data_IF_010145051346
#
_entry.id   IF_010145051346
#
_cell.length_a   1.000
_cell.length_b   1.000
_cell.length_c   1.000
_cell.angle_alpha   90.00
_cell.angle_beta   90.00
_cell.angle_gamma   90.00
#
_symmetry.space_group_name_H-M   'P 1'
#
loop_
_entity.id
_entity.type
_entity.pdbx_description
1 polymer ?
#
# COMPACT_ATOMS: atom_id res chain seq x y z
N UNK A 1 -10.48 -13.93 0.41
CA UNK A 1 -9.80 -14.30 -1.16
C UNK A 1 -9.93 -13.56 -2.03
N UNK A 2 -8.88 -12.67 -2.20
CA UNK A 2 -8.21 -11.89 -3.45
C UNK A 2 -8.90 -12.77 -4.91
N UNK A 3 -9.67 -12.02 -5.22
CA UNK A 3 -10.13 -12.47 -6.96
C UNK A 3 -8.73 -11.64 -7.72
N UNK A 4 -7.49 -12.32 -8.62
CA UNK A 4 -6.73 -11.43 -8.48
C UNK A 4 -7.13 -11.59 -10.51
N UNK A 5 -7.09 -10.22 -10.92
CA UNK A 5 -7.94 -10.21 -11.89
C UNK A 5 -6.91 -10.33 -13.35
N UNK A 6 -5.69 -11.22 -12.91
CA UNK A 6 -4.58 -11.37 -14.03
C UNK A 6 -5.15 -11.85 -15.23
N UNK A 7 -5.97 -12.84 -15.45
CA UNK A 7 -6.99 -13.22 -16.62
C UNK A 7 -7.28 -12.19 -17.48
N UNK A 8 -7.33 -10.89 -16.96
CA UNK A 8 -7.34 -9.50 -17.96
C UNK A 8 -6.10 -9.42 -18.56
N UNK A 9 -5.15 -9.57 -18.22
CA UNK A 9 -4.29 -8.88 -18.50
C UNK A 9 -3.14 -10.46 -18.92
N UNK A 10 -3.53 -11.09 -20.03
CA UNK A 10 -2.97 -12.47 -20.17
C UNK A 10 -1.64 -12.32 -20.48
N UNK A 11 -1.08 -10.93 -21.19
CA UNK A 11 0.51 -10.54 -21.04
C UNK A 11 1.41 -10.42 -20.11
N UNK A 12 0.80 -9.91 -18.88
CA UNK A 12 1.29 -9.50 -17.66
C UNK A 12 2.41 -10.74 -16.57
N UNK A 13 3.36 -10.65 -17.42
CA UNK A 13 4.26 -11.62 -16.48
C UNK A 13 5.31 -11.16 -15.20
N UNK A 14 5.08 -10.02 -14.91
CA UNK A 14 6.00 -9.10 -14.19
C UNK A 14 5.37 -7.83 -13.95
N UNK A 15 5.39 -7.75 -12.49
CA UNK A 15 4.37 -6.73 -11.83
C UNK A 15 5.48 -5.92 -11.04
N UNK A 16 5.96 -4.34 -10.90
CA UNK A 16 6.83 -4.20 -10.16
C UNK A 16 5.89 -2.67 -9.45
N UNK A 17 6.47 -3.47 -8.14
CA UNK A 17 5.82 -1.90 -7.16
C UNK A 17 7.03 -1.39 -6.45
N UNK A 18 6.56 0.25 -6.96
CA UNK A 18 7.98 1.07 -6.22
C UNK A 18 7.13 1.51 -5.05
N UNK A 19 7.91 1.93 -3.87
CA UNK A 19 7.44 1.71 -2.76
C UNK A 19 8.55 2.76 -1.97
N UNK A 20 8.32 3.92 -0.83
CA UNK A 20 9.29 4.48 -0.41
C UNK A 20 9.28 4.45 1.04
N UNK A 21 8.32 3.65 1.56
CA UNK A 21 8.15 2.72 3.07
C UNK A 21 9.36 1.89 3.32
N UNK A 22 10.41 2.11 3.40
CA UNK A 22 11.64 1.08 3.64
C UNK A 22 10.71 0.12 4.95
N UNK A 23 10.40 0.37 5.82
CA UNK A 23 9.80 -0.55 6.56
C UNK A 23 8.56 -1.43 6.50
N UNK A 24 7.86 -1.09 5.42
CA UNK A 24 6.50 -1.85 4.52
C UNK A 24 7.31 -2.72 3.62
N UNK A 25 8.30 -2.68 2.93
CA UNK A 25 9.34 -3.36 2.08
C UNK A 25 10.02 -4.46 3.12
N UNK A 26 10.54 -4.12 4.14
CA UNK A 26 11.55 -5.32 4.97
C UNK A 26 10.15 -6.43 5.87
N UNK A 27 8.74 -5.50 6.07
CA UNK A 27 7.83 -6.12 6.74
C UNK A 27 7.68 -7.44 5.25
N UNK A 28 7.14 -7.12 3.93
CA UNK A 28 6.71 -8.14 2.72
C UNK A 28 7.99 -8.63 2.92
N UNK A 29 9.27 -8.47 2.78
CA UNK A 29 10.15 -9.52 2.85
C UNK A 29 10.44 -10.34 3.96
N UNK A 30 9.80 -10.46 5.58
CA UNK A 30 10.49 -10.93 6.04
C UNK A 30 9.78 -12.15 6.30
N UNK A 31 10.59 -13.40 6.65
CA UNK A 31 10.04 -14.71 6.49
C UNK A 31 9.83 -15.61 7.68
N UNK A 32 9.91 -13.64 9.18
CA UNK A 32 9.47 -14.52 10.71
C UNK A 32 7.60 -14.13 10.18
N UNK A 33 6.85 -15.12 10.79
CA UNK A 33 5.49 -14.64 11.03
C UNK A 33 5.07 -13.34 11.90
N UNK A 34 4.62 -12.59 11.27
CA UNK A 34 4.18 -11.09 11.95
C UNK A 34 2.43 -11.57 12.32
N UNK A 35 2.02 -10.96 13.36
CA UNK A 35 0.71 -11.12 13.84
C UNK A 35 0.14 -9.84 13.12
N UNK A 36 0.04 -9.13 11.75
CA UNK A 36 -0.56 -8.08 11.35
C UNK A 36 -1.48 -8.68 10.60
N UNK A 37 -2.42 -8.69 10.42
CA UNK A 37 -3.65 -8.94 9.18
C UNK A 37 -3.44 -8.37 7.76
N UNK A 38 -3.69 -7.00 7.94
CA UNK A 38 -3.02 -6.73 6.84
C UNK A 38 -1.49 -7.07 6.11
N UNK A 39 -0.68 -7.27 6.50
CA UNK A 39 0.54 -7.85 6.58
C UNK A 39 0.28 -8.73 5.31
N UNK A 40 -0.44 -9.98 6.49
CA UNK A 40 -1.01 -11.38 5.44
C UNK A 40 -1.72 -11.20 4.52
N UNK A 41 -2.96 -10.34 4.61
CA UNK A 41 -3.32 -10.03 3.48
C UNK A 41 -2.61 -9.25 2.54
N UNK A 42 -1.85 -8.28 1.93
CA UNK A 42 -0.82 -8.15 1.33
C UNK A 42 -0.16 -9.82 0.87
N UNK A 43 0.46 -10.40 1.24
CA UNK A 43 1.32 -11.74 1.17
C UNK A 43 0.54 -12.97 0.52
N UNK A 44 -0.62 -12.80 1.17
CA UNK A 44 -1.50 -13.94 -0.08
C UNK A 44 -2.05 -12.77 -0.97
N UNK A 45 -2.14 -12.09 -1.29
CA UNK A 45 -2.47 -11.10 -2.57
C UNK A 45 -1.00 -11.43 -3.13
N UNK A 46 0.07 -11.15 -2.86
CA UNK A 46 1.03 -11.58 -3.50
C UNK A 46 1.82 -13.12 -4.00
N UNK A 47 1.36 -13.88 -3.02
CA UNK A 47 1.28 -15.39 -3.49
C UNK A 47 0.39 -15.84 -4.54
N UNK A 48 -0.79 -14.87 -4.47
CA UNK A 48 -2.12 -15.20 -5.75
C UNK A 48 -1.67 -14.93 -6.83
N UNK A 49 -1.17 -13.52 -6.98
CA UNK A 49 -0.31 -13.22 -8.33
C UNK A 49 0.59 -14.27 -8.48
N UNK A 50 1.78 -14.61 -7.75
CA UNK A 50 2.70 -14.99 -8.22
C UNK A 50 2.68 -17.06 -8.75
N UNK A 51 1.12 -17.34 -7.86
CA UNK A 51 0.76 -18.41 -8.17
C UNK A 51 -0.09 -18.19 -9.77
N UNK A 52 -0.49 -17.23 -10.10
CA UNK A 52 -1.04 -17.19 -11.65
C UNK A 52 0.08 -17.27 -12.50
N UNK A 53 1.26 -17.26 -11.77
CA UNK A 53 2.19 -16.79 -13.35
C UNK A 53 3.18 -15.64 -13.55
N UNK A 54 3.01 -14.55 -12.68
CA UNK A 54 2.88 -13.40 -12.71
C UNK A 54 4.26 -13.30 -11.05
N UNK A 55 5.65 -12.90 -11.93
CA UNK A 55 6.74 -12.30 -11.21
C UNK A 55 6.13 -10.96 -10.44
N UNK A 56 6.38 -10.71 -9.05
CA UNK A 56 6.56 -9.48 -8.20
C UNK A 56 7.46 -9.09 -7.50
N UNK A 57 8.07 -7.97 -8.28
CA UNK A 57 9.31 -7.09 -7.82
C UNK A 57 9.14 -5.68 -6.86
N UNK A 58 9.45 -6.05 -5.85
CA UNK A 58 9.13 -4.55 -4.99
C UNK A 58 10.95 -4.17 -5.31
N UNK A 59 10.84 -2.38 -5.59
CA UNK A 59 11.82 -1.66 -6.00
C UNK A 59 11.71 -0.31 -4.32
N UNK A 60 12.69 -0.18 -3.54
CA UNK A 60 12.49 1.00 -2.75
C UNK A 60 12.85 2.36 -3.48
N UNK A 61 12.29 3.02 -3.48
CA UNK A 61 12.48 4.31 -4.01
C UNK A 61 12.91 5.09 -2.65
N UNK A 62 13.33 6.42 -2.90
CA UNK A 62 13.45 7.66 -2.15
C UNK A 62 12.32 8.29 -2.43
N UNK A 63 11.84 8.98 -1.02
CA UNK A 63 10.82 9.66 -0.90
C UNK A 63 11.04 11.41 -1.25
N UNK A 64 10.22 12.06 -1.98
CA UNK A 64 10.71 13.02 -2.55
C UNK A 64 12.13 14.07 -3.12
N UNK A 65 12.30 12.96 -3.99
CA UNK A 65 13.42 13.76 -4.89
C UNK A 65 13.08 13.92 -6.53
N UNK A 66 11.47 14.42 -6.62
CA UNK A 66 11.42 14.59 -7.55
C UNK A 66 10.67 13.56 -8.85
N UNK A 67 10.96 12.67 -8.16
CA UNK A 67 9.83 11.26 -9.24
C UNK A 67 8.44 11.58 -9.08
N UNK A 68 8.09 11.92 -10.48
CA UNK A 68 6.64 12.32 -10.55
C UNK A 68 5.99 11.20 -10.53
N UNK A 69 5.86 10.23 -10.81
CA UNK A 69 4.65 9.00 -10.10
C UNK A 69 4.65 8.56 -8.85
N UNK A 70 5.76 8.72 -7.85
CA UNK A 70 6.01 8.59 -6.47
C UNK A 70 5.50 9.75 -5.76
N UNK A 71 5.43 10.75 -6.23
CA UNK A 71 4.76 12.23 -5.45
C UNK A 71 3.12 12.41 -5.96
N UNK A 72 2.84 11.83 -7.29
CA UNK A 72 1.21 11.35 -7.61
C UNK A 72 0.61 10.57 -6.27
N UNK A 73 1.38 9.69 -6.26
CA UNK A 73 1.07 8.36 -5.38
C UNK A 73 0.84 9.14 -3.86
N UNK A 74 2.15 9.34 -2.89
CA UNK A 74 1.85 10.77 -1.80
C UNK A 74 0.80 11.50 -1.88
N UNK A 75 0.78 12.10 -2.70
CA UNK A 75 -0.15 13.28 -3.06
C UNK A 75 -1.71 12.64 -2.95
N UNK A 76 -1.73 11.52 -3.60
CA UNK A 76 -3.15 10.84 -3.55
C UNK A 76 -3.53 10.08 -2.31
N UNK A 77 -2.64 9.33 -1.58
CA UNK A 77 -2.01 9.15 -0.32
C UNK A 77 -2.47 10.04 0.88
N UNK A 78 -2.19 11.21 0.92
CA UNK A 78 -2.36 12.77 1.26
C UNK A 78 -4.04 13.04 1.50
N UNK A 79 -4.64 13.03 -0.16
CA UNK A 79 -5.79 13.32 0.19
C UNK A 79 -6.72 12.29 0.24
N UNK A 80 -6.37 11.17 0.20
CA UNK A 80 -7.13 10.14 0.71
C UNK A 80 -7.27 10.03 2.36
N UNK A 81 -6.43 10.56 2.96
CA UNK A 81 -6.40 10.85 4.47
C UNK A 81 -7.50 12.25 4.95
N UNK A 82 -7.06 13.21 4.05
CA UNK A 82 -8.03 14.16 4.08
C UNK A 82 -9.40 14.20 4.28
N UNK A 83 -9.83 13.33 2.91
CA UNK A 83 -11.43 13.21 2.77
C UNK A 83 -11.75 12.64 3.49
N UNK A 84 -11.30 11.41 4.19
CA UNK A 84 -11.73 10.62 5.08
C UNK A 84 -11.56 11.07 6.56
N UNK A 85 -10.97 12.46 7.10
CA UNK A 85 -11.15 13.40 8.18
C UNK A 85 -12.39 14.33 7.94
N UNK A 86 -13.04 14.54 6.83
CA UNK A 86 -14.06 15.14 6.50
C UNK A 86 -15.50 14.52 7.18
N UNK A 87 -15.27 14.12 8.28
CA UNK A 87 -16.42 13.38 9.11
C UNK A 87 -16.90 15.27 9.31
N UNK A 88 -18.04 15.60 9.24
CA UNK A 88 -18.72 17.24 9.74
C UNK A 88 -19.06 16.69 11.14
N UNK A 89 -19.10 15.35 11.81
CA UNK A 89 -19.69 15.25 13.10
C UNK A 89 -18.97 14.98 14.56
N UNK A 90 -17.41 15.94 14.66
CA UNK A 90 -17.07 15.96 15.87
C UNK A 90 -16.89 17.42 16.03
N UNK A 91 -17.39 18.36 16.54
CA UNK A 91 -16.99 19.17 17.33
C UNK A 91 -16.44 19.14 18.48
N UNK A 92 -15.35 19.10 18.25
CA UNK A 92 -14.76 19.13 19.87
C UNK A 92 -15.44 20.24 20.47
N UNK A 93 -16.29 20.23 21.55
CA UNK A 93 -16.38 21.08 22.76
C UNK A 93 -15.20 21.31 22.92
N UNK A 94 -14.63 22.45 22.94
CA UNK A 94 -13.38 22.86 24.46
C UNK A 94 -14.17 23.69 25.12
N UNK A 95 -14.50 22.46 26.11
CA UNK A 95 -14.83 22.60 27.18
C UNK A 95 -13.86 23.40 28.05
N UNK A 96 -13.52 24.50 27.92
CA UNK A 96 -12.66 25.45 29.09
C UNK A 96 -12.74 25.37 30.49
N UNK A 97 -11.48 24.87 30.91
CA UNK A 97 -11.02 24.45 31.86
C UNK A 97 -10.08 24.84 32.55
N UNK A 98 -10.22 26.25 32.71
CA UNK A 98 -8.86 27.51 33.94
C UNK A 98 -7.37 27.23 33.40
#
# INVERSE_FOLDING_TARGET
MFMTKLSKYPDVHAIHVYCDGQAALYALQSTSPMDCDLLNKCLDLIHALEGDGAMVHFTWISSHVGIPLNEKAEHLAQCGLRDATVDPGTEYRDSGLR
#
